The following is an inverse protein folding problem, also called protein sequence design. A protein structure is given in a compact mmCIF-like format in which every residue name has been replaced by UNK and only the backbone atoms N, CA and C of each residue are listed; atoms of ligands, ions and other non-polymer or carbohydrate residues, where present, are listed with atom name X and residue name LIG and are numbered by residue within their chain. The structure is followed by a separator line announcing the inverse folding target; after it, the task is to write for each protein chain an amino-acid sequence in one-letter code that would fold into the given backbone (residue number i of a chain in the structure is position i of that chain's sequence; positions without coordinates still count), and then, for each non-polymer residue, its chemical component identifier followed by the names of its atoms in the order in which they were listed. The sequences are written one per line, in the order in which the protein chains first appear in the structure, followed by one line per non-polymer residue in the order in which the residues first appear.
data_IF_378723986313
#
_entry.id   IF_378723986313
#
_cell.length_a   1.000
_cell.length_b   1.000
_cell.length_c   1.000
_cell.angle_alpha   90.00
_cell.angle_beta   90.00
_cell.angle_gamma   90.00
#
_symmetry.space_group_name_H-M   'P 1'
#
loop_
_entity.id
_entity.type
_entity.pdbx_description
1 polymer ?
#
# COMPACT_ATOMS: atom_id res chain seq x y z
N UNK A 1 -20.78 9.89 22.24
CA UNK A 1 -21.33 9.04 20.98
C UNK A 1 -21.34 10.22 19.52
N UNK A 2 -20.31 10.27 18.73
CA UNK A 2 -20.07 11.10 17.84
C UNK A 2 -21.42 10.48 17.00
N UNK A 3 -22.39 11.69 16.96
CA UNK A 3 -23.44 12.16 15.66
C UNK A 3 -23.48 11.90 14.59
N UNK A 4 -23.29 10.90 14.07
CA UNK A 4 -22.68 10.52 12.76
C UNK A 4 -24.11 10.08 12.17
N UNK A 5 -24.78 11.23 11.05
CA UNK A 5 -25.43 11.47 10.28
C UNK A 5 -25.88 10.90 9.05
N UNK A 6 -24.96 10.83 8.35
CA UNK A 6 -24.57 10.59 6.81
C UNK A 6 -22.97 9.28 6.98
N UNK A 7 -23.02 7.93 6.55
CA UNK A 7 -22.10 7.16 6.24
C UNK A 7 -20.92 7.66 5.54
N UNK A 8 -21.21 8.59 4.45
CA UNK A 8 -20.03 9.15 3.61
C UNK A 8 -19.35 10.12 4.01
N UNK A 9 -19.62 10.96 5.17
CA UNK A 9 -19.35 12.13 5.62
C UNK A 9 -18.25 11.46 6.84
N UNK A 10 -18.67 10.26 7.51
CA UNK A 10 -17.89 9.49 8.60
C UNK A 10 -16.48 8.74 7.74
N UNK A 11 -16.95 7.94 6.63
CA UNK A 11 -15.58 7.57 5.54
C UNK A 11 -15.12 8.68 5.50
N UNK A 12 -14.88 9.85 4.81
CA UNK A 12 -14.22 10.50 4.43
C UNK A 12 -13.06 11.60 5.86
N UNK A 13 -14.56 11.19 7.20
CA UNK A 13 -13.43 11.73 8.41
C UNK A 13 -12.25 10.52 8.81
N UNK A 14 -12.73 9.43 9.09
CA UNK A 14 -12.02 8.87 9.48
C UNK A 14 -10.71 8.43 8.52
N UNK A 15 -11.05 8.59 7.23
CA UNK A 15 -9.97 8.33 6.36
C UNK A 15 -8.99 9.86 6.62
N UNK A 16 -9.12 10.67 6.53
CA UNK A 16 -8.40 11.95 7.33
C UNK A 16 -7.85 11.81 7.97
N UNK A 17 -8.88 11.44 9.39
CA UNK A 17 -7.60 10.70 10.55
C UNK A 17 -6.63 9.93 10.51
N UNK A 18 -6.94 8.86 9.52
CA UNK A 18 -6.24 7.85 9.61
C UNK A 18 -4.35 8.30 8.83
N UNK A 19 -5.07 9.53 7.40
CA UNK A 19 -3.76 9.77 6.78
C UNK A 19 -3.14 11.34 7.99
N UNK A 20 -3.99 11.92 8.77
CA UNK A 20 -3.02 12.54 9.66
C UNK A 20 -2.33 11.84 10.87
N UNK A 21 -2.32 10.60 11.24
CA UNK A 21 -1.75 9.66 12.09
C UNK A 21 -2.41 9.78 13.04
N UNK A 22 -3.98 9.99 12.92
CA UNK A 22 -4.99 9.92 14.52
C UNK A 22 -5.31 8.81 14.76
N UNK A 23 -4.90 7.53 14.48
CA UNK A 23 -5.06 5.95 14.30
C UNK A 23 -5.92 5.79 15.22
N UNK A 24 -5.91 6.16 16.69
CA UNK A 24 -7.36 5.94 18.30
C UNK A 24 -8.55 6.38 17.54
N UNK A 25 -8.55 7.73 17.12
CA UNK A 25 -10.16 8.19 16.19
C UNK A 25 -10.46 7.68 15.32
N UNK A 26 -9.86 7.33 14.10
CA UNK A 26 -9.70 6.68 13.08
C UNK A 26 -10.49 5.19 13.09
N UNK A 27 -9.85 4.69 14.25
CA UNK A 27 -10.30 3.09 14.91
C UNK A 27 -11.72 3.07 15.42
N UNK A 28 -12.00 3.95 16.01
CA UNK A 28 -13.43 4.27 16.81
C UNK A 28 -14.25 4.17 16.00
N UNK A 29 -13.86 5.44 15.02
CA UNK A 29 -15.00 5.93 14.40
C UNK A 29 -14.89 4.96 13.08
N UNK A 30 -14.47 4.44 12.09
CA UNK A 30 -14.25 3.61 11.40
C UNK A 30 -15.29 1.82 12.13
N UNK A 31 -15.03 1.68 13.32
CA UNK A 31 -15.11 0.48 13.96
C UNK A 31 -16.88 0.30 14.02
N UNK A 32 -16.95 2.15 14.77
CA UNK A 32 -18.57 2.37 15.33
C UNK A 32 -19.75 2.19 13.72
N UNK A 33 -18.90 2.61 12.90
CA UNK A 33 -19.90 3.19 11.44
C UNK A 33 -19.64 1.48 10.99
N UNK A 34 -19.19 0.75 10.73
CA UNK A 34 -18.87 -0.95 10.27
C UNK A 34 -19.82 -1.36 11.11
N UNK A 35 -20.08 -1.55 12.68
CA UNK A 35 -21.00 -2.32 13.36
C UNK A 35 -22.23 -2.06 12.88
N UNK A 36 -22.67 -0.42 13.03
CA UNK A 36 -23.74 0.47 12.64
C UNK A 36 -24.68 -0.32 11.28
N UNK A 37 -23.48 -0.25 10.13
CA UNK A 37 -24.10 -0.51 9.39
C UNK A 37 -24.09 -1.89 9.07
N UNK A 38 -23.81 -2.79 9.98
CA UNK A 38 -23.91 -4.50 9.78
C UNK A 38 -25.16 -4.94 10.83
N UNK A 39 -25.73 -3.91 11.81
CA UNK A 39 -26.97 -4.05 12.62
C UNK A 39 -27.73 -3.75 11.55
N UNK A 40 -28.47 -2.82 10.48
CA UNK A 40 -29.30 -2.51 9.67
C UNK A 40 -29.58 -3.71 8.93
N UNK A 41 -31.22 -4.37 9.51
CA UNK A 41 -31.65 -5.03 8.90
C UNK A 41 -31.90 -5.22 7.24
N UNK A 42 -32.30 -4.03 6.77
CA UNK A 42 -32.33 -3.87 5.77
C UNK A 42 -30.98 -2.45 5.13
N UNK A 43 -30.68 -3.31 3.65
CA UNK A 43 -29.74 -2.19 3.53
C UNK A 43 -29.53 -1.78 2.27
N UNK A 44 -30.25 -0.43 1.63
CA UNK A 44 -30.23 -0.64 0.14
C UNK A 44 -28.41 -0.33 -0.47
N UNK A 45 -28.69 -0.83 -1.67
CA UNK A 45 -27.49 -0.71 -2.50
C UNK A 45 -26.15 0.20 -1.86
N UNK A 46 -26.77 1.32 -1.87
CA UNK A 46 -25.71 2.26 -1.48
C UNK A 46 -25.10 2.31 -0.07
N UNK A 47 -26.02 1.84 0.58
CA UNK A 47 -25.65 1.76 2.09
C UNK A 47 -24.60 0.58 1.99
N UNK A 48 -24.65 -0.46 1.50
CA UNK A 48 -24.31 -1.70 1.25
C UNK A 48 -22.59 -1.22 0.64
N UNK A 49 -22.55 -0.46 -0.59
CA UNK A 49 -21.48 0.08 -0.37
C UNK A 49 -20.68 0.93 0.49
N UNK A 50 -21.10 1.87 0.99
CA UNK A 50 -20.71 2.19 2.15
C UNK A 50 -20.11 1.30 3.56
N UNK A 51 -20.81 -0.08 4.06
CA UNK A 51 -20.24 -0.71 4.93
C UNK A 51 -19.03 -1.08 3.94
N UNK A 52 -19.22 -1.52 2.29
CA UNK A 52 -17.49 -2.43 2.12
C UNK A 52 -16.65 -0.97 2.26
N UNK A 53 -17.19 0.15 1.70
CA UNK A 53 -15.85 1.15 2.30
C UNK A 53 -15.36 1.25 3.69
N UNK A 54 -16.29 1.36 5.13
CA UNK A 54 -16.42 0.96 6.25
C UNK A 54 -15.48 -0.07 7.08
N UNK A 55 -15.36 -1.19 6.20
CA UNK A 55 -14.88 -1.99 6.56
C UNK A 55 -13.75 -2.59 6.09
N UNK A 56 -13.44 -1.47 4.60
CA UNK A 56 -12.09 -1.74 3.83
C UNK A 56 -10.97 -0.70 5.01
N UNK A 57 -11.63 0.64 5.10
CA UNK A 57 -10.59 1.36 6.11
C UNK A 57 -10.80 0.93 7.36
N UNK A 58 -11.52 0.27 8.09
CA UNK A 58 -11.38 -0.19 9.17
C UNK A 58 -10.19 -1.32 9.81
N UNK A 59 -10.43 -2.23 8.39
CA UNK A 59 -9.33 -3.60 8.47
C UNK A 59 -7.91 -2.76 8.02
N UNK A 60 -7.80 -1.74 7.70
CA UNK A 60 -6.18 -0.94 7.11
C UNK A 60 -6.11 -0.38 8.20
N UNK A 61 -6.69 0.37 8.63
CA UNK A 61 -6.53 1.37 10.03
C UNK A 61 -6.03 -0.13 11.31
N UNK A 62 -6.77 -0.88 11.75
CA UNK A 62 -6.96 -2.03 12.33
C UNK A 62 -5.31 -2.99 12.45
N UNK A 63 -4.86 -2.74 10.39
CA UNK A 63 -3.56 -3.43 10.45
C UNK A 63 -2.55 -2.13 10.94
N UNK A 64 -2.91 -1.13 10.37
CA UNK A 64 -1.65 -0.25 11.19
C UNK A 64 -1.28 -0.01 12.58
N UNK A 65 -2.45 -0.07 13.31
CA UNK A 65 -2.70 -0.57 14.81
C UNK A 65 -2.22 -1.37 15.29
N UNK A 66 -1.44 -2.36 14.40
CA UNK A 66 -1.13 -4.02 14.99
C UNK A 66 -2.35 -4.68 15.73
N UNK A 67 -3.49 -4.43 15.16
CA UNK A 67 -4.41 -5.20 15.69
C UNK A 67 -4.49 -6.13 15.02
N UNK A 68 -3.57 -7.14 14.86
CA UNK A 68 -4.07 -8.07 13.49
C UNK A 68 -5.04 -8.96 13.20
N UNK A 69 -5.58 -9.36 14.93
CA UNK A 69 -7.04 -10.52 14.75
C UNK A 69 -8.14 -9.50 14.51
N UNK A 70 -8.05 -8.43 14.94
CA UNK A 70 -8.99 -7.09 14.61
C UNK A 70 -9.35 -7.12 13.20
N UNK A 71 -8.16 -6.62 12.74
CA UNK A 71 -7.78 -6.78 11.04
C UNK A 71 -8.32 -7.99 9.96
N UNK A 72 -7.62 -8.80 10.72
CA UNK A 72 -8.16 -10.23 9.86
C UNK A 72 -9.93 -10.51 9.74
N UNK A 73 -10.48 -10.22 10.86
CA UNK A 73 -11.76 -10.62 11.16
C UNK A 73 -12.50 -9.63 10.29
N UNK A 74 -12.58 -8.54 10.30
CA UNK A 74 -12.98 -7.06 9.14
C UNK A 74 -12.57 -7.40 7.95
N UNK A 75 -11.58 -8.12 7.34
CA UNK A 75 -11.27 -8.06 5.91
C UNK A 75 -11.86 -9.63 5.42
N UNK A 76 -12.09 -10.41 6.29
CA UNK A 76 -12.75 -11.43 6.29
C UNK A 76 -14.21 -10.93 5.73
N UNK A 77 -14.75 -9.99 6.91
CA UNK A 77 -16.37 -9.39 6.87
C UNK A 77 -16.29 -8.79 5.55
N UNK A 78 -15.33 -7.58 5.06
CA UNK A 78 -15.88 -7.35 3.96
C UNK A 78 -15.46 -7.83 2.82
N UNK A 79 -14.68 -8.98 2.74
CA UNK A 79 -14.65 -9.98 1.52
C UNK A 79 -16.02 -10.85 1.51
N UNK A 80 -16.79 -10.94 2.57
CA UNK A 80 -18.67 -11.40 2.30
C UNK A 80 -19.24 -10.37 2.32
N UNK A 81 -19.33 -8.76 2.60
CA UNK A 81 -19.77 -8.07 1.92
C UNK A 81 -19.76 -7.40 0.69
N UNK A 82 -18.57 -7.66 0.24
CA UNK A 82 -18.21 -7.22 -1.21
C UNK A 82 -19.14 -8.21 -2.14
N UNK A 83 -19.07 -9.17 -1.85
CA UNK A 83 -19.83 -10.65 -2.82
C UNK A 83 -21.04 -9.95 -2.65
N UNK A 84 -21.48 -9.80 -1.51
CA UNK A 84 -23.33 -9.33 -1.28
C UNK A 84 -23.51 -7.74 -2.29
N UNK A 85 -22.55 -7.16 -2.24
CA UNK A 85 -22.45 -5.40 -2.72
C UNK A 85 -22.96 -6.29 -4.49
N UNK A 86 -21.93 -6.86 -4.55
CA UNK A 86 -21.95 -7.17 -6.46
C UNK A 86 -23.03 -8.15 -6.78
N UNK A 87 -23.58 -9.11 -6.19
CA UNK A 87 -24.79 -9.78 -6.26
C UNK A 87 -26.60 -8.76 -6.00
N UNK A 88 -26.39 -7.58 -5.35
CA UNK A 88 -26.95 -6.30 -5.20
C UNK A 88 -26.97 -5.58 -6.47
N UNK A 89 -25.87 -5.19 -6.71
CA UNK A 89 -25.67 -4.37 -7.70
C UNK A 89 -26.17 -5.43 -9.01
N UNK A 90 -25.83 -6.51 -9.72
CA UNK A 90 -25.93 -7.29 -10.84
C UNK A 90 -27.77 -7.66 -10.66
N UNK A 91 -28.24 -7.80 -9.38
CA UNK A 91 -29.77 -8.25 -9.57
C UNK A 91 -30.53 -6.28 -9.96
N UNK A 92 -30.31 -4.97 -9.35
CA UNK A 92 -30.63 -3.94 -9.81
C UNK A 92 -29.91 -3.18 -11.04
N UNK A 93 -28.91 -4.13 -12.07
CA UNK A 93 -28.51 -3.77 -13.43
C UNK A 93 -27.61 -2.34 -13.09
N UNK A 94 -27.09 -2.40 -11.99
CA UNK A 94 -26.27 -1.19 -11.82
C UNK A 94 -24.48 -1.73 -11.66
N UNK A 95 -23.97 -1.72 -12.45
CA UNK A 95 -22.36 -2.15 -12.78
C UNK A 95 -21.79 -1.03 -12.20
N UNK A 96 -21.99 0.10 -12.30
CA UNK A 96 -20.95 1.66 -11.45
C UNK A 96 -21.19 1.21 -9.78
N UNK A 97 -21.88 0.31 -9.44
CA UNK A 97 -21.82 -0.18 -7.74
C UNK A 97 -21.00 -1.36 -7.53
N UNK A 98 -20.49 -2.25 -9.10
CA UNK A 98 -19.44 -3.11 -8.26
C UNK A 98 -18.39 -2.85 -8.10
N UNK A 99 -18.09 -3.50 -7.11
CA UNK A 99 -16.57 -3.70 -6.11
C UNK A 99 -15.83 -4.04 -6.97
N UNK A 100 -15.30 -3.96 -8.05
CA UNK A 100 -14.42 -4.95 -8.85
C UNK A 100 -13.06 -4.59 -9.39
N UNK A 101 -12.92 -3.06 -8.75
CA UNK A 101 -11.49 -2.62 -8.99
C UNK A 101 -10.60 -3.42 -8.74
N UNK A 102 -9.67 -4.23 -9.16
CA UNK A 102 -8.59 -5.02 -9.22
C UNK A 102 -7.45 -4.37 -8.61
N UNK A 103 -6.72 -3.19 -8.63
CA UNK A 103 -6.19 -2.57 -7.98
C UNK A 103 -6.57 -2.98 -6.40
N UNK A 104 -7.66 -2.22 -5.95
CA UNK A 104 -8.55 -2.02 -4.66
C UNK A 104 -8.75 -3.36 -3.91
N UNK A 105 -9.68 -4.50 -4.80
CA UNK A 105 -9.29 -5.44 -4.36
C UNK A 105 -7.89 -6.28 -4.11
N UNK A 106 -7.23 -6.50 -4.70
CA UNK A 106 -5.92 -6.85 -4.41
C UNK A 106 -4.77 -6.27 -2.87
N UNK A 107 -5.42 -4.95 -3.01
CA UNK A 107 -5.40 -4.44 -1.32
C UNK A 107 -5.57 -4.82 -0.22
N UNK A 108 -7.22 -5.37 -0.79
CA UNK A 108 -7.74 -6.32 0.33
C UNK A 108 -7.35 -7.28 0.90
N UNK A 109 -6.51 -8.07 -0.33
CA UNK A 109 -6.18 -8.74 -0.10
C UNK A 109 -4.37 -8.87 0.40
N UNK A 110 -3.58 -8.03 0.50
CA UNK A 110 -2.61 -7.95 0.96
C UNK A 110 -2.73 -7.32 2.22
N UNK A 111 -4.41 -6.51 2.46
CA UNK A 111 -4.04 -5.76 4.53
C UNK A 111 -4.41 -7.57 4.69
N UNK A 112 -4.92 -8.43 4.48
CA UNK A 112 -5.64 -9.35 4.98
C UNK A 112 -4.16 -10.07 5.05
N UNK A 113 -3.04 -10.23 4.23
CA UNK A 113 -2.55 -10.96 3.99
C UNK A 113 -1.31 -10.36 5.12
N UNK A 114 -0.86 -9.23 5.39
CA UNK A 114 -0.04 -8.83 6.50
C UNK A 114 -0.62 -8.92 8.01
N UNK A 115 -1.79 -8.93 8.25
CA UNK A 115 -3.06 -8.82 9.50
C UNK A 115 -2.56 -10.64 9.40
N UNK A 116 -2.15 -11.57 8.66
CA UNK A 116 -2.00 -12.74 9.07
C UNK A 116 -0.48 -12.98 9.09
N UNK A 117 0.36 -12.38 8.16
CA UNK A 117 2.01 -12.38 8.67
C UNK A 117 2.50 -11.99 10.73
N UNK A 118 1.34 -10.94 10.97
CA UNK A 118 1.23 -10.43 12.00
C UNK A 118 1.40 -11.40 13.22
N UNK A 119 -0.30 -12.00 13.23
CA UNK A 119 -0.64 -13.29 13.53
C UNK A 119 0.09 -14.45 13.26
N UNK A 120 1.50 -14.74 12.76
CA UNK A 120 2.29 -15.86 12.28
C UNK A 120 1.59 -16.97 11.83
N UNK A 121 0.56 -16.70 10.77
CA UNK A 121 -0.14 -17.41 10.16
C UNK A 121 0.47 -17.99 8.86
N UNK A 122 1.23 -18.23 8.25
CA UNK A 122 1.88 -18.60 7.29
C UNK A 122 1.40 -18.82 6.05
N UNK A 123 0.50 -19.91 5.81
CA UNK A 123 -0.14 -20.55 5.07
C UNK A 123 -1.23 -19.44 4.49
N UNK A 124 -2.28 -18.90 5.38
CA UNK A 124 -3.08 -17.85 5.32
C UNK A 124 -2.08 -16.48 4.42
N UNK A 125 -1.83 -15.86 5.16
CA UNK A 125 -0.57 -15.18 4.60
C UNK A 125 -0.06 -15.17 3.26
N UNK A 126 0.26 -16.67 2.42
CA UNK A 126 0.65 -16.77 1.39
C UNK A 126 -0.49 -17.12 0.63
N UNK A 127 -1.72 -17.33 1.21
CA UNK A 127 -2.87 -17.87 0.43
C UNK A 127 -3.87 -16.52 -0.25
N UNK A 128 -3.76 -15.87 0.82
CA UNK A 128 -4.06 -14.34 0.44
C UNK A 128 -3.27 -13.63 -0.68
N UNK A 129 -1.80 -13.27 -0.36
CA UNK A 129 -0.52 -12.48 -1.28
C UNK A 129 -0.86 -13.49 -2.57
N UNK A 130 -0.96 -14.86 -2.65
CA UNK A 130 -1.53 -15.82 -4.15
C UNK A 130 -2.10 -15.27 -4.99
N UNK A 131 -3.37 -14.40 -4.05
CA UNK A 131 -4.49 -14.47 -4.84
C UNK A 131 -4.58 -12.82 -5.61
N UNK A 132 -3.62 -12.12 -4.26
CA UNK A 132 -3.13 -10.35 -4.46
C UNK A 132 -2.26 -10.51 -6.04
N UNK A 133 -1.60 -11.39 -6.07
CA UNK A 133 -0.79 -12.03 -7.64
C UNK A 133 -1.27 -12.23 -8.21
N UNK A 134 -3.00 -12.94 -8.44
CA UNK A 134 -3.55 -12.81 -9.34
C UNK A 134 -4.40 -12.05 -9.89
N UNK A 135 -4.12 -11.07 -9.05
CA UNK A 135 -4.77 -9.55 -9.64
C UNK A 135 -3.86 -8.65 -10.14
N UNK A 136 -3.00 -8.29 -9.61
CA UNK A 136 -1.72 -7.88 -9.42
C UNK A 136 -0.64 -8.55 -9.89
N UNK A 137 -0.13 -9.69 -11.20
CA UNK A 137 0.65 -10.24 -11.17
C UNK A 137 2.18 -9.25 -11.02
N UNK A 138 3.07 -9.69 -10.39
CA UNK A 138 4.39 -9.94 -10.37
C UNK A 138 4.79 -8.42 -9.69
N UNK A 139 4.12 -7.88 -8.62
CA UNK A 139 3.77 -6.19 -7.96
C UNK A 139 5.32 -7.16 -6.98
N UNK A 140 6.08 -6.05 -7.03
CA UNK A 140 7.20 -5.97 -6.31
C UNK A 140 7.21 -6.35 -4.89
N UNK A 141 5.45 -5.15 -4.34
CA UNK A 141 5.46 -5.62 -2.87
C UNK A 141 4.15 -6.10 -2.77
N UNK A 142 3.57 -7.60 -3.80
CA UNK A 142 3.70 -8.47 -3.38
C UNK A 142 4.67 -9.59 -3.05
N UNK A 143 5.78 -9.78 -4.08
CA UNK A 143 6.50 -10.92 -3.77
C UNK A 143 7.52 -10.28 -2.86
N UNK A 144 7.72 -9.38 -2.48
CA UNK A 144 8.56 -9.05 -1.07
C UNK A 144 7.98 -9.69 0.13
N UNK A 145 6.73 -9.31 0.50
CA UNK A 145 6.14 -9.58 1.56
C UNK A 145 5.56 -11.34 1.21
N UNK A 146 5.58 -11.72 0.51
CA UNK A 146 5.93 -13.26 0.30
C UNK A 146 7.03 -13.88 0.96
N UNK A 147 8.05 -13.34 0.38
CA UNK A 147 9.29 -13.68 1.13
C UNK A 147 9.65 -13.41 2.88
N UNK A 148 8.72 -12.02 2.79
CA UNK A 148 8.91 -11.64 4.18
C UNK A 148 7.33 -12.14 5.44
N UNK A 149 6.88 -12.86 5.10
CA UNK A 149 6.14 -13.89 5.52
C UNK A 149 6.88 -14.96 5.71
N UNK A 150 7.83 -15.32 5.32
CA UNK A 150 8.80 -17.05 5.49
C UNK A 150 9.68 -16.18 6.76
N UNK A 151 10.38 -15.05 5.97
CA UNK A 151 11.49 -14.67 6.95
C UNK A 151 10.49 -14.17 8.73
N UNK A 152 9.84 -13.55 8.66
CA UNK A 152 9.11 -12.96 9.91
C UNK A 152 8.75 -14.28 10.62
N UNK A 153 7.54 -15.13 9.71
CA UNK A 153 7.53 -16.53 10.45
C UNK A 153 8.07 -17.45 11.06
N UNK A 154 9.54 -18.34 9.99
CA UNK A 154 10.08 -19.07 9.94
C UNK A 154 11.48 -18.59 10.45
N UNK A 155 12.12 -17.20 10.87
CA UNK A 155 13.30 -17.16 10.58
C UNK A 155 14.09 -17.04 9.42
N UNK A 156 14.09 -17.91 8.45
CA UNK A 156 14.64 -18.44 7.51
C UNK A 156 14.13 -18.22 6.09
N UNK A 157 14.31 -18.65 4.94
CA UNK A 157 13.89 -18.30 3.60
C UNK A 157 14.06 -19.73 3.01
N UNK A 158 14.75 -20.84 3.05
CA UNK A 158 14.46 -21.92 3.01
C UNK A 158 12.96 -22.37 2.17
N UNK A 159 13.50 -22.78 0.71
CA UNK A 159 12.51 -23.16 -0.14
C UNK A 159 11.80 -21.54 -0.91
N UNK A 160 12.43 -20.68 -0.75
CA UNK A 160 11.93 -19.48 -1.55
C UNK A 160 12.17 -19.15 -2.58
N UNK A 161 13.01 -20.18 -3.53
CA UNK A 161 13.12 -20.00 -5.12
C UNK A 161 12.60 -19.30 -5.77
N UNK A 162 11.30 -19.71 -6.00
CA UNK A 162 10.35 -19.53 -6.70
C UNK A 162 10.03 -17.78 -6.27
N UNK A 163 9.36 -17.26 -5.21
CA UNK A 163 9.83 -16.04 -4.74
C UNK A 163 10.79 -15.73 -5.17
N UNK A 164 11.51 -15.60 -4.97
CA UNK A 164 13.16 -14.86 -5.07
C UNK A 164 13.60 -14.42 -6.59
N UNK A 165 12.59 -15.70 -7.31
CA UNK A 165 12.93 -15.53 -9.41
C UNK A 165 11.10 -14.34 -9.01
N UNK A 166 10.81 -14.46 -9.03
CA UNK A 166 9.39 -13.72 -9.17
C UNK A 166 9.84 -12.10 -8.48
N UNK A 167 10.27 -11.85 -7.46
CA UNK A 167 10.69 -10.68 -6.88
C UNK A 167 11.97 -10.44 -8.01
N UNK A 168 12.78 -10.50 -8.66
CA UNK A 168 13.95 -10.24 -9.03
C UNK A 168 13.09 -9.92 -10.58
N UNK A 169 12.30 -10.68 -10.91
CA UNK A 169 11.65 -9.93 -12.39
C UNK A 169 10.57 -9.22 -11.96
N UNK A 170 10.27 -8.87 -10.95
CA UNK A 170 9.13 -7.63 -10.63
C UNK A 170 9.47 -6.32 -10.56
N UNK A 171 11.21 -6.46 -10.03
CA UNK A 171 11.99 -5.59 -9.43
C UNK A 171 12.47 -5.03 -11.13
N UNK A 172 12.88 -6.02 -11.63
CA UNK A 172 13.42 -5.54 -13.21
C UNK A 172 12.58 -5.18 -14.37
N UNK A 173 11.32 -5.80 -14.16
CA UNK A 173 10.02 -5.20 -15.00
C UNK A 173 9.20 -3.90 -14.15
N UNK A 174 9.42 -3.27 -13.00
CA UNK A 174 8.98 -1.99 -12.72
C UNK A 174 8.99 -1.02 -13.21
N UNK A 175 10.27 -0.53 -14.30
CA UNK A 175 10.53 0.56 -14.92
C UNK A 175 11.09 1.72 -13.53
N UNK A 176 11.32 2.39 -14.54
CA UNK A 176 12.28 3.33 -13.97
C UNK A 176 11.72 4.25 -12.26
N UNK A 177 13.02 4.76 -12.10
CA UNK A 177 12.09 5.21 -10.53
C UNK A 177 11.81 6.77 -11.28
N UNK A 178 10.92 7.42 -10.44
CA UNK A 178 10.07 8.63 -10.72
C UNK A 178 9.97 9.73 -9.44
N UNK A 179 10.52 10.70 -9.17
CA UNK A 179 10.01 11.68 -8.35
C UNK A 179 8.77 12.31 -9.09
N UNK A 180 7.58 12.08 -7.56
CA UNK A 180 6.28 12.19 -8.33
C UNK A 180 5.97 13.22 -6.79
N UNK A 181 5.49 14.28 -6.76
CA UNK A 181 5.02 14.28 -5.02
C UNK A 181 5.86 14.46 -3.94
N UNK A 182 7.50 14.55 -4.13
CA UNK A 182 8.65 14.54 -3.23
C UNK A 182 8.47 13.34 -2.73
N UNK A 183 8.20 11.98 -3.72
CA UNK A 183 8.11 10.48 -3.40
C UNK A 183 9.07 10.06 -4.13
N UNK A 184 9.76 9.22 -4.13
CA UNK A 184 10.03 8.16 -5.26
C UNK A 184 9.50 7.13 -5.13
N UNK A 185 9.14 6.68 -6.44
CA UNK A 185 8.37 5.52 -7.16
C UNK A 185 8.28 5.30 -7.93
N UNK A 186 8.14 3.33 -8.21
CA UNK A 186 7.90 3.26 -9.23
C UNK A 186 6.93 3.08 -9.79
N UNK A 187 6.45 3.67 -11.20
CA UNK A 187 5.05 3.46 -11.68
C UNK A 187 4.66 2.16 -13.17
N UNK A 188 4.76 1.33 -12.77
CA UNK A 188 4.77 0.13 -13.75
C UNK A 188 2.84 -0.04 -14.53
N UNK A 189 3.13 0.42 -15.77
CA UNK A 189 2.00 -0.09 -16.72
C UNK A 189 0.71 -0.82 -16.10
N UNK A 190 -0.02 -0.07 -15.87
CA UNK A 190 -1.21 -0.90 -15.25
C UNK A 190 -1.49 -1.52 -13.92
N UNK A 191 -0.36 -0.33 -13.07
CA UNK A 191 -0.88 -1.14 -11.79
C UNK A 191 -0.66 -0.05 -10.91
N UNK A 192 -0.77 0.48 -9.75
CA UNK A 192 -0.89 0.95 -8.58
C UNK A 192 0.72 1.51 -8.00
N UNK A 193 1.38 2.98 -8.66
CA UNK A 193 2.39 3.66 -8.12
C UNK A 193 2.79 3.07 -6.64
N UNK A 194 4.61 2.42 -6.38
CA UNK A 194 4.51 2.37 -5.10
C UNK A 194 5.97 3.25 -4.98
N UNK A 195 5.72 3.65 -3.47
CA UNK A 195 7.12 3.96 -2.85
C UNK A 195 8.11 3.20 -2.92
N UNK A 196 9.38 3.87 -3.60
CA UNK A 196 10.45 2.69 -3.29
C UNK A 196 10.98 2.78 -2.09
N UNK A 197 11.03 3.98 -1.13
CA UNK A 197 12.04 4.03 -0.06
C UNK A 197 11.52 3.05 0.91
N UNK A 198 10.23 2.64 1.44
CA UNK A 198 9.71 1.44 2.36
C UNK A 198 10.33 0.08 1.32
N UNK A 199 10.39 -0.11 0.15
CA UNK A 199 10.60 -0.90 -0.36
C UNK A 199 12.03 -1.46 -0.42
N UNK A 200 12.70 -0.32 -0.26
CA UNK A 200 14.33 -0.64 -0.18
C UNK A 200 14.57 -1.02 1.02
N UNK A 201 14.08 -0.66 1.99
CA UNK A 201 14.39 -0.89 3.56
C UNK A 201 13.70 -2.33 4.00
N UNK A 202 13.23 -2.92 3.30
CA UNK A 202 12.28 -4.18 2.90
C UNK A 202 12.70 -5.22 2.28
N UNK A 203 13.70 -4.88 1.07
CA UNK A 203 14.50 -5.39 0.47
C UNK A 203 15.88 -6.16 1.29
N UNK A 204 16.43 -4.91 1.99
CA UNK A 204 17.51 -5.16 2.34
C UNK A 204 17.45 -5.95 3.55
N UNK A 205 16.53 -5.70 4.40
CA UNK A 205 16.14 -7.08 5.61
C UNK A 205 16.00 -8.32 4.91
N UNK A 206 15.43 -8.50 3.70
CA UNK A 206 15.94 -9.50 3.32
C UNK A 206 17.11 -10.16 2.96
N UNK A 207 18.13 -9.19 2.38
CA UNK A 207 18.88 -9.87 1.70
C UNK A 207 19.96 -10.33 3.30
N UNK A 208 19.76 -9.55 4.40
CA UNK A 208 20.32 -9.92 5.34
C UNK A 208 19.89 -11.48 5.77
N UNK A 209 18.74 -11.68 5.37
CA UNK A 209 18.23 -12.90 5.85
C UNK A 209 19.35 -14.13 6.02
N UNK A 210 18.72 -14.89 6.94
CA UNK A 210 19.75 -16.93 7.10
C UNK A 210 19.06 -17.18 5.85
N UNK A 211 20.28 -18.22 5.92
CA UNK A 211 19.41 -19.03 3.92
C UNK A 211 19.09 -18.61 3.18
N UNK A 212 19.10 -17.25 2.29
CA UNK A 212 19.01 -16.97 1.34
C UNK A 212 19.91 -17.09 0.20
N UNK A 213 19.41 -17.75 -0.65
CA UNK A 213 20.78 -18.63 -1.62
C UNK A 213 21.51 -17.22 -2.36
N UNK A 214 23.00 -16.99 -2.29
CA UNK A 214 23.76 -16.46 -3.02
C UNK A 214 23.44 -15.87 -4.05
N UNK A 215 22.94 -16.56 -5.02
CA UNK A 215 22.68 -16.08 -6.23
C UNK A 215 21.56 -15.39 -6.17
N UNK A 216 20.16 -15.58 -5.73
CA UNK A 216 19.09 -14.29 -5.53
C UNK A 216 19.76 -13.47 -5.01
N UNK A 217 20.21 -13.66 -3.65
CA UNK A 217 20.91 -12.50 -2.58
C UNK A 217 21.79 -11.16 -3.53
N UNK A 218 22.40 -12.03 -4.57
CA UNK A 218 23.12 -11.02 -5.51
C UNK A 218 22.53 -9.86 -6.09
N UNK A 219 21.36 -10.82 -6.43
CA UNK A 219 20.24 -10.07 -8.08
C UNK A 219 19.46 -9.57 -7.15
N UNK A 220 18.80 -9.42 -5.97
CA UNK A 220 18.36 -8.58 -5.31
C UNK A 220 19.18 -7.53 -5.19
N UNK A 221 20.36 -7.50 -4.52
CA UNK A 221 21.77 -6.24 -4.44
C UNK A 221 21.77 -5.88 -5.83
N UNK A 222 22.23 -6.48 -6.68
CA UNK A 222 22.11 -5.65 -7.85
C UNK A 222 20.55 -4.65 -8.38
N UNK A 223 19.61 -5.48 -8.45
CA UNK A 223 18.37 -4.36 -8.79
C UNK A 223 18.34 -3.24 -7.49
N UNK A 224 18.81 -3.34 -6.13
CA UNK A 224 18.52 -2.45 -5.70
C UNK A 224 19.36 -1.10 -5.60
N UNK A 225 20.81 -1.66 -5.96
CA UNK A 225 21.81 -0.39 -6.13
C UNK A 225 21.45 -0.10 -7.15
N UNK A 226 20.95 -0.29 -8.17
CA UNK A 226 20.16 0.44 -9.58
C UNK A 226 19.17 1.77 -9.15
N UNK A 227 18.55 0.83 -8.18
CA UNK A 227 17.09 1.53 -8.07
C UNK A 227 18.07 2.94 -6.93
N UNK A 228 18.85 2.48 -6.35
CA UNK A 228 19.28 3.69 -5.54
C UNK A 228 20.20 4.54 -6.24
N UNK A 229 21.14 4.20 -7.14
CA UNK A 229 21.75 5.03 -8.75
C UNK A 229 20.60 6.23 -9.05
N UNK A 230 19.97 5.75 -9.35
CA UNK A 230 18.51 6.15 -9.86
C UNK A 230 18.03 7.28 -9.18
N UNK A 231 17.79 7.15 -8.06
CA UNK A 231 17.58 8.21 -7.03
C UNK A 231 18.25 9.01 -6.72
N UNK A 232 19.99 8.70 -6.88
CA UNK A 232 20.95 9.97 -6.53
C UNK A 232 21.00 11.03 -7.81
N UNK A 233 20.48 10.32 -9.15
CA UNK A 233 20.97 10.94 -10.04
C UNK A 233 19.81 12.26 -10.29
N UNK A 234 18.27 11.44 -9.73
CA UNK A 234 17.12 12.38 -9.62
C UNK A 234 17.68 13.90 -8.55
N UNK A 235 18.11 13.27 -7.98
CA UNK A 235 18.52 14.21 -6.89
C UNK A 235 19.58 15.27 -7.04
N UNK A 236 20.45 14.69 -7.67
CA UNK A 236 21.23 15.61 -8.91
C UNK A 236 21.54 16.52 -9.34
N UNK A 237 20.11 16.04 -10.47
CA UNK A 237 19.53 16.42 -11.18
C UNK A 237 18.41 17.42 -10.87
N UNK A 238 17.97 17.61 -9.19
CA UNK A 238 16.96 18.13 -9.12
C UNK A 238 17.99 20.23 -8.19
N UNK A 239 18.95 18.81 -7.36
CA UNK A 239 20.13 19.70 -7.04
C UNK A 239 20.59 21.32 -8.01
N UNK A 240 21.14 20.60 -9.60
CA UNK A 240 21.89 21.49 -10.23
C UNK A 240 20.05 22.18 -11.02
N UNK A 241 19.13 21.51 -11.12
CA UNK A 241 18.35 22.98 -11.51
C UNK A 241 18.37 24.01 -10.59
N UNK A 242 17.93 23.86 -9.23
CA UNK A 242 17.78 24.55 -8.00
C UNK A 242 19.10 25.56 -8.06
N UNK A 243 20.20 25.02 -7.97
CA UNK A 243 21.38 25.76 -8.26
C UNK A 243 21.50 27.04 -9.77
N UNK A 244 20.68 26.69 -10.62
CA UNK A 244 20.81 27.15 -11.89
C UNK A 244 19.56 28.27 -11.28
N UNK A 245 18.59 28.34 -10.69
CA UNK A 245 17.67 29.17 -10.69
C UNK A 245 18.05 30.22 -9.73
N UNK A 246 18.91 29.74 -8.29
CA UNK A 246 19.47 30.35 -7.57
C UNK A 246 20.59 31.56 -7.67
N UNK A 247 21.57 31.09 -8.68
CA UNK A 247 21.98 32.02 -9.66
C UNK A 247 21.52 32.91 -10.63
N UNK A 248 20.32 32.40 -11.09
CA UNK A 248 19.48 33.87 -12.21
C UNK A 248 18.84 34.17 -10.83
N UNK A 249 18.06 33.95 -9.64
CA UNK A 249 17.55 34.96 -8.44
C UNK A 249 18.54 36.01 -8.27
N UNK A 250 20.16 35.45 -7.99
CA UNK A 250 20.77 36.48 -7.77
C UNK A 250 21.34 37.26 -8.51
N UNK A 251 21.17 36.96 -9.70
CA UNK A 251 21.87 37.69 -10.90
C UNK A 251 20.91 38.90 -10.93
N UNK A 252 19.62 38.51 -10.71
CA UNK A 252 18.53 39.76 -10.29
C UNK A 252 18.15 40.89 -9.44
N UNK A 253 19.09 40.41 -8.57
CA UNK A 253 19.15 40.97 -7.40
C UNK A 253 20.28 42.82 -7.90
N UNK A 254 19.21 43.49 -8.37
CA UNK A 254 20.17 44.72 -8.50
C UNK A 254 21.72 44.98 -7.12
N UNK A 255 23.05 44.84 -7.45
CA UNK A 255 23.83 45.35 -7.31
C UNK A 255 23.86 47.02 -6.31
N UNK A 256 22.46 47.09 -5.77
CA UNK A 256 22.83 48.76 -5.43
C UNK A 256 23.99 49.37 -5.21
N UNK A 257 24.62 50.22 -5.77
CA UNK A 257 25.86 50.96 -6.01
C UNK A 257 25.50 52.27 -4.49
N UNK A 258 25.53 51.91 -3.37
CA UNK A 258 24.94 53.17 -2.94
C UNK A 258 26.45 54.20 -2.19
N UNK A 259 26.82 54.05 -3.70
CA UNK A 259 28.33 55.23 -3.74
C UNK A 259 27.83 56.36 -4.97
N UNK A 260 27.05 57.44 -5.06
CA UNK A 260 27.84 58.30 -5.37
C UNK A 260 26.49 59.19 -5.37
N UNK A 261 26.73 60.13 -4.80
CA UNK A 261 27.08 61.55 -4.62
C UNK A 261 27.26 62.32 -2.72
#
# INVERSE_FOLDING_TARGET
MFGMSNPEQVISQFERYAQEGRLEIAEVMSTELAERLLSEKKRDLQKQKFLVQALRGNASILLQREKYKLSKNASKMLQKQRKILNQMAKKEKNEEMFDANISTVANDEIVLACAEIGLKKLFGALKSLNKANKLRPLDSEICTLMLEARLTIKGKLNGSRSSCKKLIYALESSGPVVLQNGNFIFNPDGYVPRNIIPLLSRLELLCNAKNLDTNYKQKIRENMNKITAQITAINEGEQAANERLAKAIDSLNPVSDYYSY
#
